data_IF_483995348619
#
_entry.id   IF_483995348619
#
_cell.length_a   1.000
_cell.length_b   1.000
_cell.length_c   1.000
_cell.angle_alpha   90.00
_cell.angle_beta   90.00
_cell.angle_gamma   90.00
#
_symmetry.space_group_name_H-M   'P 1'
#
loop_
_entity.id
_entity.type
_entity.pdbx_description
1 polymer ?
#
# COMPACT_ATOMS: atom_id res chain seq x y z
N UNK A 1 28.66 8.30 3.00
CA UNK A 1 27.69 9.29 2.77
C UNK A 1 26.74 8.12 1.33
N UNK A 2 25.73 7.66 1.61
CA UNK A 2 24.71 7.00 0.95
C UNK A 2 22.88 7.69 1.04
N UNK A 3 23.34 8.92 1.26
CA UNK A 3 21.73 9.60 1.11
C UNK A 3 20.75 9.76 -0.21
N UNK A 4 20.64 8.93 -1.00
CA UNK A 4 19.95 9.00 -2.12
C UNK A 4 20.24 9.00 -3.04
N UNK A 5 21.89 9.19 -3.31
CA UNK A 5 22.59 9.23 -4.56
C UNK A 5 21.63 8.01 -6.00
N UNK A 6 22.01 7.97 -7.02
CA UNK A 6 21.26 7.35 -8.16
C UNK A 6 22.05 6.53 -8.67
N UNK A 7 23.46 6.92 -9.05
CA UNK A 7 24.88 6.55 -9.74
C UNK A 7 25.96 7.35 -9.15
N UNK A 8 27.02 7.71 -9.13
CA UNK A 8 28.44 7.79 -8.42
C UNK A 8 29.07 7.64 -9.90
N UNK A 9 29.41 8.88 -10.59
CA UNK A 9 30.67 9.08 -11.79
C UNK A 9 32.21 9.38 -11.44
N UNK A 10 32.89 8.59 -11.54
CA UNK A 10 34.21 9.33 -11.85
C UNK A 10 35.12 10.37 -12.67
N UNK A 11 35.82 11.27 -12.87
CA UNK A 11 35.66 12.20 -13.41
C UNK A 11 37.45 11.44 -14.02
N UNK A 12 37.56 11.23 -15.45
CA UNK A 12 36.78 11.87 -16.24
C UNK A 12 35.66 11.03 -17.07
N UNK A 13 34.56 11.90 -17.16
CA UNK A 13 33.41 11.00 -17.45
C UNK A 13 32.96 11.11 -19.09
N UNK A 14 32.66 9.95 -20.02
CA UNK A 14 32.13 10.26 -21.14
C UNK A 14 30.71 10.78 -21.01
N UNK A 15 30.34 11.30 -22.21
CA UNK A 15 29.04 11.88 -22.27
C UNK A 15 28.13 10.93 -22.18
N UNK A 16 28.25 9.66 -22.85
CA UNK A 16 27.58 8.52 -23.34
C UNK A 16 27.17 7.81 -21.89
N UNK A 17 28.07 7.80 -21.03
CA UNK A 17 28.24 7.16 -19.65
C UNK A 17 26.80 8.23 -18.78
N UNK A 18 27.56 9.48 -18.91
CA UNK A 18 26.46 10.33 -18.31
C UNK A 18 24.72 10.48 -18.85
N UNK A 19 24.69 10.75 -20.23
CA UNK A 19 23.29 10.35 -20.34
C UNK A 19 22.83 8.80 -19.85
N UNK A 20 23.64 7.91 -20.34
CA UNK A 20 22.73 6.49 -19.70
C UNK A 20 22.44 6.58 -17.98
N UNK A 21 23.50 7.20 -17.27
CA UNK A 21 23.04 7.17 -15.86
C UNK A 21 22.02 8.66 -15.31
N UNK A 22 21.56 9.11 -16.19
CA UNK A 22 20.68 10.40 -15.94
C UNK A 22 19.28 9.68 -16.92
N UNK A 23 19.39 8.95 -17.79
CA UNK A 23 18.32 8.07 -18.28
C UNK A 23 17.85 6.66 -16.87
N UNK A 24 18.76 6.18 -16.73
CA UNK A 24 18.61 5.26 -15.25
C UNK A 24 18.14 5.97 -14.36
N UNK A 25 18.05 7.21 -13.69
CA UNK A 25 17.81 7.49 -13.03
C UNK A 25 16.45 8.49 -12.96
N UNK A 26 16.09 8.53 -14.13
CA UNK A 26 14.93 9.16 -14.70
C UNK A 26 13.72 8.34 -14.61
N UNK A 27 13.93 7.05 -15.19
CA UNK A 27 13.42 5.69 -14.29
C UNK A 27 12.88 5.24 -13.39
N UNK A 28 14.41 5.24 -13.06
CA UNK A 28 14.10 5.27 -11.36
C UNK A 28 12.93 5.80 -10.36
N UNK A 29 13.89 7.08 -10.34
CA UNK A 29 12.91 8.29 -10.06
C UNK A 29 11.06 7.87 -9.92
N UNK A 30 10.48 7.38 -11.64
CA UNK A 30 9.19 7.56 -12.07
C UNK A 30 8.59 6.11 -11.34
N UNK A 31 9.61 4.94 -11.00
CA UNK A 31 8.74 4.24 -10.64
C UNK A 31 8.90 4.32 -9.11
N UNK A 32 9.66 5.18 -8.40
CA UNK A 32 9.60 4.84 -6.68
C UNK A 32 8.59 6.32 -6.60
N UNK A 33 8.61 6.84 -7.37
CA UNK A 33 7.08 8.49 -7.07
C UNK A 33 5.83 6.90 -7.37
N UNK A 34 5.66 6.20 -8.12
CA UNK A 34 4.36 5.66 -8.49
C UNK A 34 4.14 4.96 -7.02
N UNK A 35 4.81 4.59 -6.44
CA UNK A 35 5.41 3.46 -5.08
C UNK A 35 5.03 4.36 -4.32
N UNK A 36 5.25 5.58 -3.93
CA UNK A 36 5.43 6.61 -2.99
C UNK A 36 3.40 7.05 -2.86
N UNK A 37 3.27 7.36 -4.08
CA UNK A 37 1.85 7.64 -4.02
C UNK A 37 0.72 6.16 -3.76
N UNK A 38 0.98 5.05 -4.31
CA UNK A 38 0.21 4.72 -3.38
C UNK A 38 0.01 3.85 -2.32
N UNK A 39 1.40 4.05 -1.54
CA UNK A 39 1.61 4.16 -0.28
C UNK A 39 0.86 5.34 0.57
N UNK A 40 0.94 6.40 0.35
CA UNK A 40 0.71 7.66 0.78
C UNK A 40 -1.08 7.60 0.66
N UNK A 41 -1.32 7.13 -0.13
CA UNK A 41 -2.98 6.90 -0.53
C UNK A 41 -3.85 5.79 0.55
N UNK A 42 -2.90 4.93 0.31
CA UNK A 42 -3.08 3.57 1.11
C UNK A 42 -2.88 3.69 2.74
N UNK A 43 -2.00 5.01 2.91
CA UNK A 43 -2.26 5.28 4.18
C UNK A 43 -3.28 6.27 5.00
N UNK A 44 -3.44 7.16 3.96
CA UNK A 44 -4.60 8.13 4.51
C UNK A 44 -5.91 7.12 4.03
N UNK A 45 -6.04 6.28 3.45
CA UNK A 45 -7.25 5.40 3.27
C UNK A 45 -7.36 4.52 4.93
N UNK A 46 -6.07 4.05 5.34
CA UNK A 46 -6.04 3.45 6.72
C UNK A 46 -6.61 4.63 8.07
N UNK A 47 -5.88 5.73 7.80
CA UNK A 47 -6.08 7.05 9.00
C UNK A 47 -7.83 7.11 9.05
N UNK A 48 -8.58 6.78 7.47
CA UNK A 48 -9.98 7.28 7.49
C UNK A 48 -10.78 5.58 8.23
N UNK A 49 -10.24 4.76 8.84
CA UNK A 49 -10.81 4.13 9.15
C UNK A 49 -11.34 3.85 10.36
N UNK A 50 -12.75 3.23 10.56
CA UNK A 50 -12.75 3.35 12.37
C UNK A 50 -11.96 2.52 12.98
N UNK A 51 -12.11 2.16 14.06
CA UNK A 51 -11.06 1.09 15.35
C UNK A 51 -11.83 -0.01 14.88
N UNK A 52 -13.13 -0.14 14.46
CA UNK A 52 -13.93 -1.37 14.09
C UNK A 52 -13.75 -1.74 13.05
N UNK A 53 -13.64 -1.16 11.99
CA UNK A 53 -13.10 -1.19 10.50
C UNK A 53 -11.65 -1.93 10.69
N UNK A 54 -10.51 -1.18 11.72
CA UNK A 54 -9.26 -2.01 11.26
C UNK A 54 -8.99 -3.19 11.81
N UNK A 55 -10.28 -3.58 12.90
CA UNK A 55 -9.75 -4.77 13.26
C UNK A 55 -10.91 -5.87 12.36
N UNK A 56 -11.81 -5.39 11.34
CA UNK A 56 -11.98 -5.95 10.50
C UNK A 56 -11.43 -6.41 9.32
N UNK A 57 -10.70 -5.36 9.26
CA UNK A 57 -9.53 -5.09 7.76
C UNK A 57 -8.30 -6.21 7.97
N UNK A 58 -7.76 -6.78 9.57
CA UNK A 58 -7.01 -7.22 9.92
C UNK A 58 -7.33 -8.67 9.45
N UNK A 59 -8.56 -9.38 9.92
CA UNK A 59 -9.20 -10.54 9.78
C UNK A 59 -9.40 -11.19 8.49
N UNK A 60 -9.70 -9.58 7.98
CA UNK A 60 -10.11 -10.05 6.30
C UNK A 60 -8.35 -10.50 5.60
N UNK A 61 -7.46 -9.30 5.58
CA UNK A 61 -6.30 -9.79 5.16
C UNK A 61 -5.73 -11.01 5.93
N UNK A 62 -5.86 -11.60 6.94
CA UNK A 62 -5.59 -12.99 7.56
C UNK A 62 -6.37 -14.39 7.03
N UNK A 63 -7.18 -14.23 6.08
CA UNK A 63 -8.68 -14.71 5.09
C UNK A 63 -9.74 -15.43 5.51
N UNK A 64 -9.80 -14.51 6.78
CA UNK A 64 -11.04 -14.81 7.33
C UNK A 64 -12.74 -14.94 6.50
N UNK A 65 -13.22 -15.60 6.75
CA UNK A 65 -14.36 -15.52 6.05
C UNK A 65 -15.69 -14.59 6.76
N UNK A 66 -16.54 -13.80 6.12
CA UNK A 66 -17.03 -13.06 7.03
C UNK A 66 -18.26 -13.53 8.37
N UNK A 67 -18.49 -14.87 8.54
CA UNK A 67 -19.25 -15.87 9.39
C UNK A 67 -18.25 -16.00 10.95
N UNK A 68 -16.52 -16.09 10.73
CA UNK A 68 -15.71 -16.28 11.33
C UNK A 68 -15.32 -14.98 12.41
N UNK A 69 -15.27 -13.70 11.49
CA UNK A 69 -14.90 -12.47 11.60
C UNK A 69 -16.09 -12.26 12.57
N UNK A 70 -17.73 -12.60 12.25
CA UNK A 70 -18.91 -12.32 13.09
C UNK A 70 -18.13 -12.77 14.37
N UNK A 71 -18.17 -13.76 14.25
CA UNK A 71 -18.05 -15.11 15.45
C UNK A 71 -16.81 -14.38 16.78
N UNK A 72 -15.47 -14.23 15.94
CA UNK A 72 -14.44 -13.44 16.60
C UNK A 72 -14.57 -12.12 17.41
N UNK A 73 -15.50 -11.12 16.69
CA UNK A 73 -15.85 -9.83 16.69
C UNK A 73 -17.39 -9.60 17.70
N UNK A 74 -17.82 -11.30 18.12
CA UNK A 74 -18.86 -10.72 18.39
C UNK A 74 -20.38 -9.84 17.83
N UNK A 75 -20.26 -9.81 16.35
CA UNK A 75 -21.27 -9.31 15.80
C UNK A 75 -21.86 -10.41 14.86
N UNK A 76 -23.10 -9.66 14.60
CA UNK A 76 -23.60 -9.97 13.27
C UNK A 76 -23.40 -10.26 11.87
N UNK A 77 -23.53 -11.28 11.27
CA UNK A 77 -22.49 -11.33 9.69
C UNK A 77 -23.34 -9.96 9.21
N UNK A 78 -24.48 -9.85 9.12
CA UNK A 78 -24.77 -8.54 7.96
C UNK A 78 -24.27 -7.30 8.59
N UNK A 79 -23.58 -6.98 9.97
CA UNK A 79 -22.94 -6.02 10.67
C UNK A 79 -21.41 -5.95 9.93
N UNK A 80 -21.33 -6.99 9.90
CA UNK A 80 -19.56 -7.76 9.36
C UNK A 80 -18.98 -6.97 7.98
N UNK A 81 -20.78 -7.48 7.47
CA UNK A 81 -20.67 -7.16 5.92
C UNK A 81 -21.03 -5.69 5.49
N UNK A 82 -21.66 -4.95 6.51
CA UNK A 82 -21.69 -3.83 6.02
C UNK A 82 -20.79 -2.66 6.39
N UNK A 83 -19.56 -3.15 7.47
CA UNK A 83 -18.18 -2.87 7.55
C UNK A 83 -17.01 -2.84 7.08
N UNK A 84 -17.19 -3.82 6.18
CA UNK A 84 -16.50 -4.52 5.30
C UNK A 84 -16.80 -3.49 3.70
N UNK A 85 -18.07 -3.45 3.59
CA UNK A 85 -18.20 -2.44 2.46
C UNK A 85 -17.62 -1.11 2.52
N UNK A 86 -17.88 -0.71 3.66
CA UNK A 86 -17.20 1.17 4.14
C UNK A 86 -16.00 1.00 4.17
N UNK A 87 -15.09 -0.15 4.72
CA UNK A 87 -13.79 0.05 4.69
C UNK A 87 -13.27 -0.36 3.04
N UNK A 88 -13.80 -1.24 2.48
CA UNK A 88 -13.22 -1.33 1.31
C UNK A 88 -13.64 -0.11 0.44
N UNK A 89 -14.34 0.87 0.44
CA UNK A 89 -14.83 1.94 -0.30
C UNK A 89 -13.56 3.15 0.60
N UNK A 90 -13.59 3.45 1.84
CA UNK A 90 -12.73 3.60 3.05
C UNK A 90 -11.06 3.89 2.48
N UNK A 91 -10.66 2.47 1.82
CA UNK A 91 -9.40 1.51 1.42
C UNK A 91 -9.29 2.12 -0.09
N UNK A 92 -10.49 2.31 -1.30
CA UNK A 92 -10.48 2.62 -2.01
C UNK A 92 -10.37 1.23 -2.94
N UNK A 93 -10.00 0.19 -2.19
CA UNK A 93 -9.82 -1.16 -2.59
C UNK A 93 -10.93 -2.30 -3.50
N UNK A 94 -10.33 -2.06 -4.27
CA UNK A 94 -11.43 -3.45 -5.60
C UNK A 94 -11.72 -4.59 -5.69
N UNK A 95 -11.05 -5.02 -4.41
CA UNK A 95 -10.90 -6.43 -4.51
C UNK A 95 -9.88 -6.69 -2.89
N UNK A 96 -10.55 -8.25 -2.47
CA UNK A 96 -9.71 -8.09 -1.19
C UNK A 96 -8.14 -8.62 -1.53
N UNK A 97 -7.86 -9.26 -2.72
CA UNK A 97 -6.30 -9.12 -3.22
C UNK A 97 -5.59 -7.82 -3.18
N UNK A 98 -6.55 -6.77 -3.75
CA UNK A 98 -5.87 -5.65 -3.89
C UNK A 98 -5.58 -4.88 -2.37
N UNK A 99 -6.59 -4.93 -1.45
CA UNK A 99 -6.72 -4.87 0.32
C UNK A 99 -5.53 -5.46 0.62
N UNK A 100 -5.10 -6.85 0.55
CA UNK A 100 -4.21 -7.22 0.93
C UNK A 100 -2.60 -6.75 0.67
N UNK A 101 -2.92 -6.62 -0.57
CA UNK A 101 -1.32 -5.73 -1.36
C UNK A 101 -1.07 -4.50 -0.90
N UNK A 102 -2.15 -3.75 0.05
CA UNK A 102 -2.23 -2.39 0.70
C UNK A 102 -1.84 -2.71 1.80
N UNK A 103 -2.33 -3.87 2.23
CA UNK A 103 -2.09 -3.91 4.20
C UNK A 103 -0.57 -4.23 4.24
N UNK A 104 0.07 -5.11 3.42
CA UNK A 104 1.60 -5.14 3.59
C UNK A 104 2.57 -4.30 4.07
N UNK A 105 1.80 -2.98 4.24
CA UNK A 105 2.96 -1.96 4.64
C UNK A 105 1.97 -0.85 5.70
N UNK A 106 1.21 -1.26 6.17
CA UNK A 106 -0.08 -0.46 6.88
C UNK A 106 -0.28 -1.35 8.35
N UNK A 107 -0.61 -3.01 8.36
CA UNK A 107 -0.36 -3.80 9.19
C UNK A 107 0.52 -3.92 10.00
#
# INVERSE_FOLDING_TARGET
MKAGAIDVLTKPVREKDLLEAVNRAIANYALRRLDRTTKTTAQAGYMSLTHRERQIMALVVAGKLNKQIAAELQLAEPTVKLHRGHMMQKMKATSVAHLVKMAGGLL
#
